data_IF_440224820871
#
_entry.id   IF_440224820871
#
_cell.length_a   1.000
_cell.length_b   1.000
_cell.length_c   1.000
_cell.angle_alpha   90.00
_cell.angle_beta   90.00
_cell.angle_gamma   90.00
#
_symmetry.space_group_name_H-M   'P 1'
#
loop_
_entity.id
_entity.type
_entity.pdbx_description
1 polymer ?
#
# COMPACT_ATOMS: atom_id res chain seq x y z
N UNK A 1 2.03 4.39 -58.05
CA UNK A 1 1.28 3.46 -58.31
C UNK A 1 1.38 2.47 -56.64
N UNK A 2 -0.01 2.64 -56.08
CA UNK A 2 0.05 1.56 -55.27
C UNK A 2 0.61 0.52 -55.63
N UNK A 3 1.57 -0.24 -54.63
CA UNK A 3 2.44 -1.58 -54.65
C UNK A 3 1.81 -2.71 -53.90
N UNK A 4 0.90 -3.25 -55.10
CA UNK A 4 -0.33 -4.23 -54.74
C UNK A 4 -0.14 -5.59 -53.66
N UNK A 5 1.18 -5.48 -53.30
CA UNK A 5 1.32 -6.21 -52.46
C UNK A 5 1.48 -6.15 -50.92
N UNK A 6 1.53 -4.46 -50.93
CA UNK A 6 1.02 -3.91 -49.17
C UNK A 6 -0.33 -3.81 -48.70
N UNK A 7 -0.79 -4.28 -47.91
CA UNK A 7 -1.68 -4.22 -47.55
C UNK A 7 -2.34 -2.71 -46.58
N UNK A 8 -2.74 -1.94 -46.74
CA UNK A 8 -3.21 -1.18 -45.91
C UNK A 8 -4.78 -1.25 -44.87
N UNK A 9 -4.15 -0.43 -44.22
CA UNK A 9 -5.30 -0.45 -42.74
C UNK A 9 -5.84 1.12 -42.61
N UNK A 10 -7.44 0.99 -42.61
CA UNK A 10 -8.01 2.17 -42.74
C UNK A 10 -7.79 2.98 -41.21
N UNK A 11 -8.10 4.25 -41.12
CA UNK A 11 -7.90 3.83 -39.11
C UNK A 11 -8.74 3.45 -38.26
N UNK A 12 -10.02 3.07 -38.90
CA UNK A 12 -10.79 2.01 -37.72
C UNK A 12 -9.94 0.74 -37.23
N UNK A 13 -9.50 0.08 -38.58
CA UNK A 13 -8.92 -0.91 -38.42
C UNK A 13 -7.22 -0.72 -37.87
N UNK A 14 -6.64 0.14 -38.24
CA UNK A 14 -5.27 0.49 -37.60
C UNK A 14 -5.50 0.82 -35.80
N UNK A 15 -6.44 1.03 -35.65
CA UNK A 15 -6.76 1.66 -34.05
C UNK A 15 -7.20 0.24 -33.53
N UNK A 16 -8.01 -0.51 -33.99
CA UNK A 16 -7.97 -1.80 -33.17
C UNK A 16 -6.93 -2.64 -33.44
N UNK A 17 -6.15 -2.86 -34.34
CA UNK A 17 -4.70 -3.37 -34.72
C UNK A 17 -4.15 -3.01 -33.00
N UNK A 18 -4.05 -1.41 -33.19
CA UNK A 18 -3.11 -0.49 -31.94
C UNK A 18 -3.56 -0.64 -30.30
N UNK A 19 -5.30 -1.22 -30.72
CA UNK A 19 -5.78 -1.39 -29.30
C UNK A 19 -5.69 0.05 -28.78
N UNK A 20 -6.31 1.00 -29.46
CA UNK A 20 -6.56 2.62 -29.24
C UNK A 20 -7.74 2.84 -29.98
N UNK A 21 -8.20 4.18 -29.60
CA UNK A 21 -9.72 4.64 -29.95
C UNK A 21 -8.81 5.79 -31.58
N UNK A 22 -9.96 6.02 -32.50
CA UNK A 22 -9.61 6.48 -33.53
C UNK A 22 -9.43 7.80 -33.52
N UNK A 23 -9.59 8.57 -32.24
CA UNK A 23 -9.64 9.72 -32.39
C UNK A 23 -8.04 9.84 -32.00
N UNK A 24 -7.18 9.05 -30.69
CA UNK A 24 -6.12 8.49 -30.48
C UNK A 24 -5.23 8.90 -31.90
N UNK A 25 -5.51 8.29 -32.79
CA UNK A 25 -4.88 7.89 -34.36
C UNK A 25 -4.89 9.43 -34.98
N UNK A 26 -5.63 10.10 -34.99
CA UNK A 26 -6.35 11.76 -35.42
C UNK A 26 -5.37 12.84 -34.88
N UNK A 27 -5.19 12.46 -33.61
CA UNK A 27 -4.67 13.36 -32.73
C UNK A 27 -2.83 13.44 -33.26
N UNK A 28 -2.45 11.61 -33.05
CA UNK A 28 -1.10 11.63 -33.26
C UNK A 28 -0.68 12.34 -35.22
N UNK A 29 -2.04 11.98 -35.75
CA UNK A 29 -1.40 12.61 -37.06
C UNK A 29 -1.74 14.27 -37.05
N UNK A 30 -2.29 14.75 -36.27
CA UNK A 30 -2.27 16.59 -35.88
C UNK A 30 -1.17 17.00 -35.35
N UNK A 31 -0.47 16.54 -34.47
CA UNK A 31 0.79 16.54 -33.74
C UNK A 31 1.87 16.40 -34.45
N UNK A 32 1.75 15.20 -35.67
CA UNK A 32 2.76 14.94 -36.44
C UNK A 32 3.52 13.49 -35.73
N UNK A 33 3.23 12.62 -34.74
CA UNK A 33 3.27 12.00 -34.20
C UNK A 33 3.57 10.68 -34.82
N UNK A 34 2.40 10.18 -35.69
CA UNK A 34 1.94 8.85 -35.99
C UNK A 34 1.10 9.79 -37.67
N UNK A 35 1.51 9.84 -38.38
CA UNK A 35 1.01 10.78 -39.74
C UNK A 35 0.48 9.66 -40.42
N UNK A 36 -0.31 9.37 -41.60
CA UNK A 36 -0.62 8.17 -42.01
C UNK A 36 0.25 8.20 -43.25
N UNK A 37 0.58 6.82 -43.94
CA UNK A 37 0.94 6.76 -44.97
C UNK A 37 0.48 7.02 -46.52
N UNK A 38 -1.08 7.75 -46.25
CA UNK A 38 -1.71 8.11 -47.60
C UNK A 38 -2.85 8.55 -46.89
N UNK A 39 -3.32 9.46 -47.50
CA UNK A 39 -4.54 9.87 -47.87
C UNK A 39 -5.14 9.80 -48.97
N UNK A 40 -6.62 9.27 -49.30
CA UNK A 40 -7.25 9.52 -50.50
C UNK A 40 -8.24 10.24 -50.63
N UNK A 41 -8.41 10.35 -51.99
CA UNK A 41 -9.37 11.94 -52.81
C UNK A 41 -10.08 12.47 -51.53
N UNK A 42 -10.78 11.62 -50.54
CA UNK A 42 -11.72 11.83 -49.84
C UNK A 42 -11.22 12.43 -48.39
N UNK A 43 -9.88 12.22 -48.22
CA UNK A 43 -9.34 12.57 -47.31
C UNK A 43 -9.32 11.47 -46.30
N UNK A 44 -8.99 10.11 -46.28
CA UNK A 44 -9.69 9.09 -45.97
C UNK A 44 -7.95 8.24 -45.47
N UNK A 45 -7.79 8.08 -44.37
CA UNK A 45 -6.24 7.98 -43.64
C UNK A 45 -5.97 6.13 -43.92
N UNK A 46 -5.01 6.22 -43.96
CA UNK A 46 -4.46 4.70 -44.57
C UNK A 46 -3.09 4.72 -43.88
N UNK A 47 -2.65 3.45 -43.12
CA UNK A 47 -1.72 2.96 -42.65
C UNK A 47 -1.18 1.54 -42.70
N UNK A 48 0.49 1.38 -42.69
CA UNK A 48 0.80 0.52 -43.03
C UNK A 48 0.90 -0.71 -42.32
N UNK A 49 0.93 -1.56 -42.07
CA UNK A 49 2.00 -2.45 -40.95
C UNK A 49 2.99 -2.25 -40.43
N UNK A 50 4.08 -1.90 -41.09
CA UNK A 50 5.42 -1.57 -40.89
C UNK A 50 5.16 0.17 -39.77
N UNK A 51 3.96 0.65 -39.55
CA UNK A 51 3.79 1.89 -38.69
C UNK A 51 3.29 0.82 -37.24
N UNK A 52 2.53 0.17 -37.17
CA UNK A 52 2.35 -0.83 -36.05
C UNK A 52 3.11 -1.04 -34.91
N UNK A 53 4.03 -1.21 -35.49
CA UNK A 53 5.71 -1.25 -34.29
C UNK A 53 6.35 0.02 -33.99
N UNK A 54 5.90 0.54 -34.64
CA UNK A 54 6.35 1.82 -34.17
C UNK A 54 5.16 2.54 -33.30
N UNK A 55 3.97 2.00 -33.23
CA UNK A 55 2.94 2.10 -32.24
C UNK A 55 2.96 0.98 -31.17
N UNK A 56 3.79 0.59 -31.44
CA UNK A 56 4.23 -0.94 -29.79
C UNK A 56 5.13 -0.54 -29.61
N UNK A 57 6.05 0.14 -30.01
CA UNK A 57 6.82 0.71 -28.93
C UNK A 57 6.77 2.20 -28.33
N UNK A 58 5.18 2.52 -29.00
CA UNK A 58 4.89 3.71 -28.07
C UNK A 58 4.18 3.11 -26.65
N UNK A 59 3.71 2.27 -26.70
CA UNK A 59 2.83 1.50 -25.74
C UNK A 59 3.51 1.83 -24.11
N UNK A 60 2.42 2.68 -22.95
CA UNK A 60 2.85 3.17 -21.60
C UNK A 60 3.98 4.33 -22.01
N UNK A 61 4.89 4.92 -23.10
CA UNK A 61 5.18 6.06 -23.37
C UNK A 61 4.60 7.35 -23.48
N UNK A 62 5.35 8.28 -22.61
CA UNK A 62 4.84 10.28 -22.77
C UNK A 62 4.34 10.58 -24.24
N UNK A 63 3.77 11.14 -24.51
CA UNK A 63 3.50 11.88 -25.96
C UNK A 63 4.88 12.57 -25.76
N UNK A 64 5.74 13.70 -25.57
CA UNK A 64 6.99 14.07 -25.18
C UNK A 64 7.99 13.21 -25.42
N UNK A 65 8.04 11.90 -24.97
CA UNK A 65 9.00 10.97 -25.06
C UNK A 65 8.84 10.70 -26.67
N UNK A 66 7.46 10.33 -26.85
CA UNK A 66 7.52 9.60 -28.90
C UNK A 66 7.86 11.25 -29.89
N UNK A 67 8.21 12.48 -28.76
CA UNK A 67 7.83 13.26 -30.01
C UNK A 67 9.48 13.33 -29.98
N UNK A 68 10.11 13.36 -28.84
CA UNK A 68 11.33 14.01 -28.89
C UNK A 68 12.40 12.27 -29.94
N UNK A 69 11.77 11.57 -29.70
CA UNK A 69 12.54 10.32 -30.45
C UNK A 69 12.16 10.42 -32.07
N UNK A 70 10.93 10.80 -32.25
CA UNK A 70 10.92 11.28 -33.86
C UNK A 70 11.10 12.22 -34.50
N UNK A 71 11.68 13.17 -33.49
CA UNK A 71 12.89 14.40 -34.32
C UNK A 71 14.54 13.95 -34.47
N UNK A 72 14.65 12.72 -33.55
CA UNK A 72 16.14 12.56 -33.60
C UNK A 72 15.93 11.03 -34.29
N UNK A 73 15.32 10.13 -34.74
CA UNK A 73 15.34 8.54 -35.49
C UNK A 73 16.79 8.56 -35.81
N UNK A 74 17.29 7.51 -34.62
CA UNK A 74 18.46 6.53 -35.13
C UNK A 74 18.17 5.28 -34.30
N UNK A 75 18.77 4.30 -34.11
CA UNK A 75 18.78 2.90 -33.69
C UNK A 75 19.49 2.90 -32.32
N UNK A 76 20.61 4.01 -32.23
CA UNK A 76 21.07 4.41 -30.68
C UNK A 76 19.47 4.90 -29.79
N UNK A 77 19.08 6.05 -30.51
CA UNK A 77 18.19 6.20 -29.76
C UNK A 77 17.31 5.75 -29.38
N UNK A 78 16.83 4.62 -30.39
CA UNK A 78 15.36 3.79 -29.89
C UNK A 78 15.92 2.82 -29.59
N UNK A 79 17.20 2.69 -29.26
CA UNK A 79 17.38 1.68 -27.88
C UNK A 79 17.73 2.29 -26.67
N UNK A 80 18.00 3.44 -26.56
CA UNK A 80 17.99 4.49 -25.20
C UNK A 80 16.83 4.42 -24.97
N UNK A 81 15.76 4.54 -25.93
CA UNK A 81 14.32 5.03 -25.02
C UNK A 81 13.63 3.78 -24.62
N UNK A 82 13.80 2.34 -25.32
CA UNK A 82 13.59 0.95 -24.99
C UNK A 82 14.12 0.79 -23.46
N UNK A 83 15.17 0.81 -23.40
CA UNK A 83 15.83 0.89 -21.99
C UNK A 83 14.93 1.34 -21.22
N UNK A 84 14.59 2.70 -21.36
CA UNK A 84 13.96 3.59 -20.56
C UNK A 84 12.41 3.31 -20.00
N UNK A 85 11.84 2.91 -21.24
CA UNK A 85 10.58 2.03 -21.59
C UNK A 85 10.62 0.38 -20.54
N UNK A 86 11.79 -0.20 -20.70
CA UNK A 86 11.77 -1.02 -19.80
C UNK A 86 11.93 -0.78 -18.67
N UNK A 87 12.68 -0.10 -17.63
CA UNK A 87 12.87 0.39 -16.42
C UNK A 87 11.63 1.08 -16.04
N UNK A 88 10.50 1.64 -17.19
CA UNK A 88 9.51 2.32 -16.52
C UNK A 88 8.73 1.00 -16.38
N UNK A 89 8.19 0.39 -17.32
CA UNK A 89 7.51 -0.91 -16.54
C UNK A 89 7.80 -1.90 -15.92
N UNK A 90 9.18 -1.78 -15.15
CA UNK A 90 10.04 -2.78 -14.21
C UNK A 90 9.10 -2.05 -13.04
N UNK A 91 9.63 -0.60 -13.14
CA UNK A 91 8.94 -0.28 -12.02
C UNK A 91 7.29 0.29 -11.56
N UNK A 92 6.62 -0.06 -12.53
CA UNK A 92 4.87 0.13 -12.09
C UNK A 92 4.77 -1.69 -12.00
N UNK A 93 5.76 -2.34 -12.20
CA UNK A 93 5.62 -4.18 -11.80
C UNK A 93 5.73 -4.44 -10.18
N UNK A 94 6.94 -3.68 -9.71
CA UNK A 94 7.10 -4.02 -8.57
C UNK A 94 5.92 -2.66 -7.26
N UNK A 95 5.43 -1.60 -8.05
CA UNK A 95 4.49 -0.51 -7.98
C UNK A 95 3.31 -1.89 -7.21
N UNK A 96 2.74 -2.45 -8.38
CA UNK A 96 1.45 -3.70 -8.12
C UNK A 96 2.12 -4.81 -7.68
N UNK A 97 3.20 -5.41 -7.64
CA UNK A 97 3.49 -6.23 -6.71
C UNK A 97 3.51 -6.25 -5.51
N UNK A 98 4.01 -4.96 -4.96
CA UNK A 98 3.34 -4.00 -3.35
C UNK A 98 2.08 -4.23 -3.10
N UNK A 99 1.37 -3.92 -3.90
CA UNK A 99 -0.32 -3.73 -3.83
C UNK A 99 -0.95 -4.83 -4.05
N UNK A 100 -0.22 -5.76 -4.59
CA UNK A 100 -0.36 -7.60 -4.68
C UNK A 100 -0.15 -7.56 -3.03
N UNK A 101 1.14 -7.51 -2.59
CA UNK A 101 1.27 -7.99 -1.30
C UNK A 101 0.42 -7.20 -0.31
N UNK A 102 -0.02 -6.30 -0.28
CA UNK A 102 -0.77 -5.60 1.06
C UNK A 102 -2.38 -6.23 1.00
N UNK A 103 -2.74 -6.41 -0.46
CA UNK A 103 -4.04 -7.37 -0.48
C UNK A 103 -4.00 -8.44 0.09
N UNK A 104 -3.15 -9.24 0.00
CA UNK A 104 -2.72 -10.60 0.34
C UNK A 104 -2.87 -10.83 1.83
N UNK A 105 -2.25 -9.73 3.02
CA UNK A 105 -2.17 -9.57 3.82
C UNK A 105 -3.63 -8.95 4.87
N UNK A 106 -4.53 -7.82 4.24
CA UNK A 106 -5.66 -7.62 4.44
C UNK A 106 -6.42 -9.03 4.15
N UNK A 107 -6.77 -9.78 3.15
CA UNK A 107 -6.98 -11.26 2.85
C UNK A 107 -7.11 -12.17 4.61
N UNK A 108 -5.27 -12.13 4.49
CA UNK A 108 -5.26 -13.55 5.25
C UNK A 108 -5.19 -12.93 6.82
N UNK A 109 -5.44 -12.01 7.17
CA UNK A 109 -5.93 -11.05 8.67
C UNK A 109 -7.69 -11.19 8.83
N UNK A 110 -8.27 -10.89 7.81
CA UNK A 110 -9.23 -10.62 7.97
C UNK A 110 -9.83 -12.05 7.97
N UNK A 111 -9.50 -12.96 7.30
CA UNK A 111 -9.83 -14.69 7.08
C UNK A 111 -9.59 -15.21 8.70
N UNK A 112 -8.49 -14.46 9.27
CA UNK A 112 -7.73 -14.92 10.97
C UNK A 112 -8.82 -14.44 11.12
N UNK A 113 -9.48 -13.27 11.62
CA UNK A 113 -10.36 -12.70 12.46
C UNK A 113 -11.83 -13.07 12.43
N UNK A 114 -12.42 -13.53 11.25
CA UNK A 114 -13.47 -14.23 11.51
C UNK A 114 -13.55 -15.71 12.21
N UNK A 115 -12.53 -16.32 12.65
CA UNK A 115 -12.71 -17.36 13.68
C UNK A 115 -12.18 -17.17 14.80
N UNK A 116 -11.75 -15.41 15.10
CA UNK A 116 -11.67 -15.52 16.41
C UNK A 116 -12.88 -15.40 17.64
N UNK A 117 -12.94 -15.70 18.87
CA UNK A 117 -13.64 -15.25 19.74
C UNK A 117 -13.47 -14.06 20.50
N UNK A 118 -14.07 -12.85 19.99
CA UNK A 118 -13.40 -11.26 20.71
C UNK A 118 -13.90 -11.32 22.37
N UNK A 119 -14.27 -12.19 22.94
CA UNK A 119 -14.62 -12.79 24.47
C UNK A 119 -13.36 -13.59 25.31
N UNK A 120 -12.22 -13.93 24.41
CA UNK A 120 -11.51 -14.71 25.00
C UNK A 120 -9.98 -13.67 25.41
N UNK A 121 -9.67 -14.32 26.33
CA UNK A 121 -8.38 -13.41 26.66
C UNK A 121 -7.43 -14.67 27.42
N UNK A 122 -6.18 -14.55 26.13
CA UNK A 122 -5.38 -15.48 26.39
C UNK A 122 -3.84 -15.13 26.81
N UNK A 123 -2.84 -16.09 26.70
CA UNK A 123 -1.79 -15.08 27.64
C UNK A 123 -0.85 -16.44 26.15
N UNK A 124 -0.63 -15.65 25.53
CA UNK A 124 0.79 -16.23 24.01
C UNK A 124 2.00 -16.08 23.82
N UNK A 125 2.99 -16.51 23.79
CA UNK A 125 4.45 -15.86 23.26
C UNK A 125 4.39 -15.79 21.97
N UNK A 126 5.34 -14.56 21.55
CA UNK A 126 5.65 -13.87 20.68
C UNK A 126 7.30 -13.52 20.43
N UNK A 127 7.77 -14.61 19.55
CA UNK A 127 8.97 -14.09 18.89
C UNK A 127 9.54 -12.56 18.75
N UNK A 128 10.71 -12.07 18.99
CA UNK A 128 11.04 -10.68 18.59
C UNK A 128 10.47 -10.47 17.38
N UNK A 129 9.73 -9.32 17.01
CA UNK A 129 9.34 -8.65 15.66
C UNK A 129 9.73 -7.46 15.45
N UNK A 130 9.68 -6.82 13.86
CA UNK A 130 10.50 -6.10 13.22
C UNK A 130 9.28 -4.88 13.68
N UNK A 131 9.49 -3.67 13.97
CA UNK A 131 8.36 -2.64 13.49
C UNK A 131 8.76 -1.57 13.01
N UNK A 132 8.35 -0.83 12.11
CA UNK A 132 8.26 0.88 12.06
C UNK A 132 7.59 1.98 12.69
N UNK A 133 8.66 2.57 13.30
CA UNK A 133 7.58 3.08 14.46
C UNK A 133 7.80 4.93 14.16
N UNK A 134 6.38 5.65 14.15
CA UNK A 134 6.62 7.02 13.97
C UNK A 134 7.30 7.81 14.93
N UNK A 135 7.22 9.18 15.12
CA UNK A 135 8.36 10.01 16.28
C UNK A 135 7.26 9.75 16.92
N UNK A 136 8.28 10.08 18.19
CA UNK A 136 7.24 10.11 19.38
C UNK A 136 6.00 11.09 19.41
N UNK A 137 4.48 10.49 19.94
CA UNK A 137 3.53 11.43 19.82
C UNK A 137 2.84 11.43 21.20
N UNK A 138 3.47 11.26 22.50
CA UNK A 138 2.84 11.06 23.63
C UNK A 138 1.99 12.55 24.25
N UNK A 139 1.58 12.68 25.09
CA UNK A 139 0.47 14.10 24.74
C UNK A 139 0.44 14.58 23.95
N UNK A 140 0.05 14.25 22.70
CA UNK A 140 -0.14 14.87 21.47
C UNK A 140 -2.00 15.40 22.17
N UNK A 141 -1.72 16.84 21.19
CA UNK A 141 -3.54 17.19 21.46
C UNK A 141 -3.95 16.18 20.24
N UNK A 142 -5.84 16.34 20.56
CA UNK A 142 -6.52 15.30 19.09
C UNK A 142 -5.09 16.66 17.81
N UNK A 143 -5.24 17.70 17.44
CA UNK A 143 -4.96 17.92 15.71
C UNK A 143 -3.21 17.48 15.86
N UNK A 144 -2.46 17.71 17.03
CA UNK A 144 -1.20 16.93 16.89
C UNK A 144 -1.38 15.35 16.39
N UNK A 145 -2.42 14.86 17.23
CA UNK A 145 -2.61 13.40 16.87
C UNK A 145 -2.73 13.27 15.12
N UNK A 146 -3.67 13.50 14.96
CA UNK A 146 -4.39 14.00 13.56
C UNK A 146 -3.03 14.20 12.36
N UNK A 147 -2.17 14.86 12.77
CA UNK A 147 -1.22 15.16 12.35
C UNK A 147 -0.16 13.92 12.20
N UNK A 148 0.17 13.78 13.57
CA UNK A 148 1.29 12.54 13.18
C UNK A 148 0.96 11.64 12.64
N UNK A 149 -0.75 10.96 12.56
CA UNK A 149 -1.42 9.82 11.56
C UNK A 149 -0.80 9.91 10.21
N UNK A 150 -1.06 11.35 9.98
CA UNK A 150 -0.81 11.92 8.06
C UNK A 150 0.79 12.33 7.99
N UNK A 151 1.44 12.61 8.88
CA UNK A 151 2.75 12.46 8.71
C UNK A 151 3.45 10.96 8.42
N UNK A 152 3.00 10.21 9.31
CA UNK A 152 3.40 8.46 9.52
C UNK A 152 2.82 8.08 8.16
N UNK A 153 1.55 7.30 7.73
CA UNK A 153 0.82 7.42 6.36
C UNK A 153 1.68 8.09 5.28
N UNK A 154 2.09 8.91 5.19
CA UNK A 154 3.19 9.43 3.94
C UNK A 154 4.40 9.44 4.12
N UNK A 155 5.33 9.11 5.53
CA UNK A 155 6.08 8.61 5.42
C UNK A 155 6.29 7.04 4.55
N UNK A 156 5.33 6.10 5.14
CA UNK A 156 5.28 5.20 4.79
C UNK A 156 5.22 4.64 3.63
N UNK A 157 4.36 5.46 2.61
CA UNK A 157 4.05 5.51 1.22
C UNK A 157 5.41 5.73 0.58
N UNK A 158 5.78 6.96 1.03
CA UNK A 158 7.21 7.40 0.15
C UNK A 158 8.24 6.68 0.33
N UNK A 159 8.61 5.93 1.67
CA UNK A 159 9.45 5.08 1.88
C UNK A 159 8.93 3.49 1.64
N UNK A 160 7.98 3.08 0.95
CA UNK A 160 7.44 2.20 0.56
C UNK A 160 7.48 0.94 1.76
N UNK A 161 7.34 1.32 3.01
CA UNK A 161 6.97 0.44 4.29
C UNK A 161 6.03 0.26 4.37
N UNK A 162 4.73 0.57 3.67
CA UNK A 162 3.25 -0.34 4.32
C UNK A 162 3.54 -1.19 3.36
N UNK A 163 3.22 -2.36 4.32
CA UNK A 163 3.60 -3.74 4.61
C UNK A 163 1.80 -4.13 4.36
N UNK A 164 0.98 -3.52 4.43
CA UNK A 164 -0.54 -4.23 4.40
C UNK A 164 -0.85 -4.02 6.08
N UNK A 165 0.13 -4.69 6.90
CA UNK A 165 -0.74 -4.91 8.48
C UNK A 165 -1.14 -3.30 8.87
N UNK A 166 -2.24 -3.80 10.20
CA UNK A 166 -2.27 -2.47 10.50
C UNK A 166 -1.96 -1.25 11.31
N UNK A 167 -2.38 -0.18 11.23
CA UNK A 167 -1.10 0.86 11.61
C UNK A 167 -1.95 0.25 13.11
N UNK A 168 -0.86 0.14 14.48
CA UNK A 168 -1.27 0.13 15.66
C UNK A 168 -0.21 1.15 16.43
N UNK A 169 -0.98 1.12 17.76
CA UNK A 169 -0.83 2.26 18.97
C UNK A 169 0.16 1.28 19.88
N UNK A 170 1.18 1.89 20.32
CA UNK A 170 2.51 1.43 21.35
C UNK A 170 2.10 2.37 22.15
N UNK A 171 1.58 2.09 23.84
CA UNK A 171 1.35 2.70 24.85
C UNK A 171 2.37 2.18 25.81
N UNK A 172 2.98 3.29 26.57
CA UNK A 172 4.19 3.04 27.63
C UNK A 172 2.92 2.84 29.05
N UNK A 173 3.99 1.94 29.96
CA UNK A 173 3.39 1.44 30.56
C UNK A 173 2.60 2.25 31.77
N UNK A 174 3.95 3.68 31.67
CA UNK A 174 3.20 4.76 32.87
C UNK A 174 2.40 5.61 32.55
N UNK A 175 1.65 4.95 31.23
CA UNK A 175 0.12 5.60 30.66
C UNK A 175 -0.76 4.55 31.01
N UNK A 176 0.00 3.33 30.91
CA UNK A 176 -1.32 2.53 31.16
C UNK A 176 -2.28 2.13 32.39
N UNK A 177 -0.77 2.13 33.19
CA UNK A 177 -1.38 2.40 34.64
C UNK A 177 -2.02 3.72 34.96
N UNK A 178 -1.92 4.28 34.80
CA UNK A 178 -2.38 6.32 34.84
C UNK A 178 -3.98 6.15 34.26
N UNK A 179 -4.17 4.39 33.49
CA UNK A 179 -5.38 4.62 32.61
C UNK A 179 -5.29 5.88 31.77
N UNK A 180 -4.39 5.92 30.98
CA UNK A 180 -4.55 7.03 29.49
C UNK A 180 -4.15 6.05 29.02
N UNK A 181 -5.17 5.50 28.44
CA UNK A 181 -4.90 4.32 27.18
C UNK A 181 -4.79 4.45 26.07
N UNK A 182 -5.53 5.43 26.08
CA UNK A 182 -5.19 6.01 24.47
C UNK A 182 -3.93 7.47 23.90
N UNK A 183 -3.55 7.17 24.81
CA UNK A 183 -2.00 8.44 24.94
C UNK A 183 -0.50 7.70 24.21
N UNK A 184 -1.28 7.01 22.89
CA UNK A 184 -0.39 6.33 22.22
C UNK A 184 1.00 7.54 22.50
N UNK A 185 2.05 6.50 22.69
CA UNK A 185 3.62 7.20 22.44
C UNK A 185 4.40 6.76 21.29
N UNK A 186 3.76 5.80 20.15
CA UNK A 186 3.83 5.42 19.10
C UNK A 186 3.32 5.34 17.94
N UNK A 187 3.26 5.66 17.01
CA UNK A 187 2.34 4.44 15.92
C UNK A 187 3.23 3.34 15.59
N UNK A 188 3.29 2.10 15.06
CA UNK A 188 3.64 1.02 14.53
C UNK A 188 2.90 0.59 12.85
N UNK A 189 3.69 -0.48 12.18
CA UNK A 189 3.59 -1.03 11.51
C UNK A 189 4.62 -2.41 11.73
N UNK A 190 4.00 -3.49 11.32
CA UNK A 190 4.79 -4.41 11.18
C UNK A 190 5.93 -4.69 9.90
N UNK A 191 7.05 -4.81 10.75
CA UNK A 191 7.82 -5.46 8.81
C UNK A 191 8.10 -6.70 8.94
N UNK A 192 7.99 -7.51 8.56
CA UNK A 192 8.37 -9.34 8.82
C UNK A 192 9.49 -9.18 7.39
N UNK A 193 9.47 -8.28 6.73
CA UNK A 193 10.83 -8.29 5.37
C UNK A 193 11.45 -6.69 5.69
N UNK A 194 12.27 -6.89 6.79
CA UNK A 194 12.89 -5.08 7.01
C UNK A 194 13.39 -4.92 6.11
N UNK A 195 13.72 -3.52 5.08
CA UNK A 195 14.43 -3.58 4.45
C UNK A 195 16.06 -2.52 4.97
N UNK A 196 16.79 -2.85 4.36
CA UNK A 196 17.97 -1.88 4.70
C UNK A 196 17.99 -0.48 4.86
N UNK A 197 18.19 0.57 5.52
CA UNK A 197 18.78 1.69 5.53
C UNK A 197 17.62 2.15 6.62
N UNK A 198 16.51 1.56 7.11
CA UNK A 198 15.61 2.54 7.36
C UNK A 198 16.06 2.21 9.23
N UNK A 199 15.56 3.08 10.41
CA UNK A 199 15.51 2.56 11.31
C UNK A 199 14.38 1.87 12.24
N UNK A 200 14.85 0.40 12.52
CA UNK A 200 13.74 -0.25 12.68
C UNK A 200 13.85 -0.61 14.60
N UNK A 201 12.77 -0.76 15.03
CA UNK A 201 12.00 -0.73 16.43
C UNK A 201 12.49 -2.38 16.62
N UNK A 202 12.69 -3.25 17.59
CA UNK A 202 12.97 -5.08 17.48
C UNK A 202 11.81 -4.96 18.79
N UNK A 203 10.65 -5.50 19.16
CA UNK A 203 10.11 -5.49 19.79
C UNK A 203 10.27 -6.30 20.42
N UNK A 204 9.89 -6.84 21.99
CA UNK A 204 10.85 -7.60 22.85
C UNK A 204 9.85 -9.07 22.73
N UNK A 205 10.47 -10.14 22.41
CA UNK A 205 10.32 -11.38 22.34
C UNK A 205 9.67 -11.58 23.73
N UNK A 206 8.34 -12.51 24.04
CA UNK A 206 8.21 -12.63 25.53
C UNK A 206 6.09 -13.39 25.34
N UNK A 207 6.13 -12.74 26.34
CA UNK A 207 4.90 -13.41 26.91
C UNK A 207 3.63 -12.41 26.71
N UNK A 208 2.75 -12.40 25.86
CA UNK A 208 1.74 -11.42 26.07
C UNK A 208 0.43 -11.44 26.56
N UNK A 209 -0.40 -10.78 26.92
CA UNK A 209 -1.85 -10.91 27.72
C UNK A 209 -2.48 -10.36 26.25
N UNK A 210 -3.36 -10.97 26.02
CA UNK A 210 -4.01 -10.62 24.59
C UNK A 210 -5.48 -10.97 24.50
N UNK A 211 -6.47 -9.50 24.53
CA UNK A 211 -7.55 -9.61 24.69
C UNK A 211 -8.19 -8.82 23.31
N UNK A 212 -9.31 -8.30 23.45
CA UNK A 212 -10.25 -7.96 22.23
C UNK A 212 -11.21 -6.63 23.30
N UNK A 213 -10.73 -5.37 22.78
CA UNK A 213 -11.84 -4.38 22.82
C UNK A 213 -12.92 -4.65 21.80
N UNK A 214 -14.76 -4.85 21.96
CA UNK A 214 -15.42 -4.87 20.98
C UNK A 214 -16.31 -3.29 21.28
N UNK A 215 -16.36 -2.63 20.50
CA UNK A 215 -17.66 -1.02 20.75
C UNK A 215 -16.58 0.24 20.83
N UNK A 216 -16.74 1.12 21.31
CA UNK A 216 -15.88 2.61 21.08
C UNK A 216 -14.94 2.64 21.85
N UNK A 217 -13.94 3.22 21.71
CA UNK A 217 -13.02 3.53 22.24
C UNK A 217 -13.36 4.22 23.89
N UNK A 218 -14.16 5.01 23.67
CA UNK A 218 -14.80 5.48 25.39
C UNK A 218 -14.70 4.64 26.31
N UNK A 219 -14.94 3.08 25.77
CA UNK A 219 -15.57 2.05 26.86
C UNK A 219 -13.80 0.70 27.12
N UNK A 220 -12.61 1.36 26.27
CA UNK A 220 -11.45 0.25 26.79
C UNK A 220 -10.97 0.12 27.37
N UNK A 221 -11.40 0.97 29.15
CA UNK A 221 -11.10 0.85 30.40
C UNK A 221 -11.93 -0.64 30.60
N UNK A 222 -13.20 -0.78 30.16
CA UNK A 222 -13.29 -1.82 31.09
C UNK A 222 -12.86 -3.16 30.12
N UNK A 223 -12.37 -2.90 29.17
CA UNK A 223 -11.37 -3.97 28.80
C UNK A 223 -10.03 -3.96 29.19
N UNK A 224 -9.58 -2.99 29.17
CA UNK A 224 -8.24 -2.99 30.02
C UNK A 224 -8.36 -3.57 31.68
N UNK A 225 -9.57 -3.57 32.41
CA UNK A 225 -9.50 -4.09 33.49
C UNK A 225 -9.71 -5.62 33.63
N UNK A 226 -10.45 -6.09 33.10
CA UNK A 226 -10.38 -7.29 32.37
C UNK A 226 -9.23 -7.87 31.76
N UNK A 227 -8.51 -7.43 31.41
CA UNK A 227 -6.95 -7.62 30.89
C UNK A 227 -6.34 -7.95 32.49
N UNK A 228 -6.13 -7.03 33.25
CA UNK A 228 -5.23 -7.11 34.21
C UNK A 228 -6.28 -8.12 35.26
N UNK A 229 -7.45 -8.23 35.45
CA UNK A 229 -7.64 -9.08 36.46
C UNK A 229 -6.55 -10.50 35.85
N UNK A 230 -6.67 -11.04 34.59
CA UNK A 230 -6.51 -12.10 34.20
C UNK A 230 -5.09 -12.29 34.56
N UNK A 231 -4.57 -11.27 34.06
CA UNK A 231 -2.93 -11.16 34.14
C UNK A 231 -2.50 -11.11 35.03
N UNK A 232 -3.21 -10.61 36.89
CA UNK A 232 -2.91 -10.60 37.73
C UNK A 232 -3.18 -11.95 38.69
N UNK A 233 -3.67 -12.71 38.25
CA UNK A 233 -4.66 -13.98 38.39
C UNK A 233 -3.72 -14.95 38.34
N UNK A 234 -2.92 -14.87 36.88
CA UNK A 234 -1.89 -16.21 36.21
C UNK A 234 -0.78 -15.42 36.72
N UNK A 235 -0.65 -14.84 37.60
CA UNK A 235 0.52 -13.91 38.41
C UNK A 235 2.01 -13.77 37.78
N UNK A 236 1.42 -12.79 36.86
CA UNK A 236 2.09 -11.88 36.21
C UNK A 236 2.38 -10.60 36.42
N UNK A 237 2.99 -9.54 35.87
CA UNK A 237 2.65 -7.98 36.09
C UNK A 237 3.17 -7.45 34.49
N UNK A 238 2.29 -6.00 34.21
CA UNK A 238 2.15 -5.28 33.00
C UNK A 238 3.96 -5.37 32.79
N UNK A 239 4.33 -5.55 31.51
CA UNK A 239 5.92 -5.27 30.67
C UNK A 239 5.93 -3.54 30.58
N UNK A 240 6.97 -3.55 29.43
CA UNK A 240 7.07 -2.13 29.09
C UNK A 240 5.89 -1.12 28.05
N UNK A 241 5.53 -1.99 27.23
CA UNK A 241 4.55 -1.75 26.22
C UNK A 241 3.31 -2.33 26.48
N UNK A 242 2.40 -1.99 25.64
CA UNK A 242 0.88 -2.48 25.30
C UNK A 242 0.82 -1.97 23.98
N UNK A 243 -0.11 -2.85 22.90
CA UNK A 243 0.12 -2.55 21.81
C UNK A 243 -1.43 -2.68 20.97
N UNK A 244 -2.04 -1.63 20.33
CA UNK A 244 -3.12 -2.27 20.11
C UNK A 244 -3.20 -2.00 18.54
N UNK A 245 -3.92 -2.42 17.73
CA UNK A 245 -4.61 -2.90 16.78
C UNK A 245 -5.91 -3.21 16.34
N UNK A 246 -6.33 -2.29 15.22
CA UNK A 246 -7.99 -2.62 14.93
C UNK A 246 -7.99 -3.98 13.89
N UNK A 247 -8.69 -4.39 14.19
CA UNK A 247 -8.95 -5.95 13.68
C UNK A 247 -10.76 -5.45 13.00
N UNK A 248 -11.79 -4.82 13.63
CA UNK A 248 -12.58 -4.40 12.45
C UNK A 248 -12.45 -2.54 12.66
N UNK A 249 -12.53 -2.02 11.54
CA UNK A 249 -12.46 -0.91 11.95
C UNK A 249 -13.94 0.01 11.13
N UNK A 250 -14.16 0.96 10.48
CA UNK A 250 -15.05 1.77 9.93
C UNK A 250 -14.55 1.10 8.05
N UNK A 251 -14.16 0.78 7.70
CA UNK A 251 -13.72 0.00 6.62
C UNK A 251 -14.49 -1.23 6.64
N UNK A 252 -14.49 -1.86 7.68
CA UNK A 252 -15.42 -3.27 7.88
C UNK A 252 -16.53 -3.28 7.87
N UNK A 253 -16.89 -2.24 9.40
CA UNK A 253 -18.07 -2.04 9.90
C UNK A 253 -18.47 -0.61 9.80
N UNK A 254 -20.11 -0.42 9.78
CA UNK A 254 -20.90 0.60 9.70
C UNK A 254 -21.27 1.08 11.20
N UNK A 255 -20.70 0.76 12.17
CA UNK A 255 -21.21 1.26 13.60
C UNK A 255 -19.93 0.99 14.18
N UNK A 256 -19.37 2.09 15.52
CA UNK A 256 -18.67 1.88 16.12
C UNK A 256 -18.67 0.91 17.04
N UNK A 257 -20.09 0.32 17.84
CA UNK A 257 -20.28 -0.40 18.51
C UNK A 257 -19.82 -1.82 17.80
N UNK A 258 -19.26 -2.32 16.84
CA UNK A 258 -19.21 -3.25 16.56
C UNK A 258 -17.61 -3.28 16.00
N UNK A 259 -16.79 -2.54 16.16
CA UNK A 259 -15.43 -1.95 15.88
C UNK A 259 -14.85 -3.17 16.93
N UNK A 260 -13.91 -3.59 16.44
CA UNK A 260 -12.60 -4.24 17.04
C UNK A 260 -11.40 -4.09 17.52
N UNK A 261 -10.98 -3.65 18.76
CA UNK A 261 -9.18 -3.33 18.84
C UNK A 261 -8.51 -4.88 19.72
N UNK A 262 -7.88 -5.14 19.08
CA UNK A 262 -6.83 -6.18 19.83
C UNK A 262 -6.37 -5.66 20.56
N UNK A 263 -5.86 -6.03 21.76
CA UNK A 263 -5.07 -5.79 22.94
C UNK A 263 -3.77 -6.36 23.12
N UNK A 264 -2.35 -6.27 23.03
CA UNK A 264 -1.58 -6.99 23.54
C UNK A 264 -0.90 -6.51 24.69
N UNK A 265 -0.14 -7.05 25.92
CA UNK A 265 0.06 -6.38 27.09
C UNK A 265 1.30 -7.57 27.33
N UNK A 266 2.37 -6.58 26.80
CA UNK A 266 4.11 -7.19 27.45
C UNK A 266 3.43 -7.55 28.75
N UNK A 267 3.55 -8.76 29.35
CA UNK A 267 3.86 -8.76 30.29
C UNK A 267 4.66 -10.22 30.99
N UNK A 268 5.14 -9.92 32.31
CA UNK A 268 6.51 -10.83 33.17
C UNK A 268 6.20 -11.68 34.43
N UNK A 269 6.50 -13.06 34.29
CA UNK A 269 6.12 -13.57 35.14
C UNK A 269 6.71 -13.12 37.18
N UNK A 270 5.80 -12.09 38.19
CA UNK A 270 6.35 -12.31 39.08
C UNK A 270 6.79 -13.46 39.78
N UNK A 271 8.12 -13.29 40.16
CA UNK A 271 8.78 -13.94 40.90
C UNK A 271 8.30 -14.21 42.78
#
# INVERSE_FOLDING_TARGET
>A
MLNKNVKYFTTGEFAKLCKVNKQTLIYYDQIGLLSPIMKDSKDYRYYSLAQYDXXXXAVGMSLKDIQHYMAEKSPENFLELMHQQKEHVAKKRRELEMIENIIDVKIKMTEEALHLNFKDITIEYFPEDTLYLSKNIENSTEEQFVKAVSDFIEELDRSQLDTGYPIGGITRREQVLAGNYDNYSYLYIEQPHPREGHPYFKAIEGEFVIGYHVGPSSKLGETYTRLFNVMHEKGYELGQYVYEEYIYDAVMKNREEEYVTKIMMEVKKVK
#
